data_IF_516491475842
#
_entry.id   IF_516491475842
#
_cell.length_a   1.000
_cell.length_b   1.000
_cell.length_c   1.000
_cell.angle_alpha   90.00
_cell.angle_beta   90.00
_cell.angle_gamma   90.00
#
_symmetry.space_group_name_H-M   'P 1'
#
loop_
_entity.id
_entity.type
_entity.pdbx_description
1 polymer ?
#
# COMPACT_ATOMS: atom_id res chain seq x y z
N UNK A 1 0.14 -10.67 -16.23
CA UNK A 1 -0.52 -11.09 -14.57
C UNK A 1 -2.11 -11.74 -15.04
N UNK A 2 -2.54 -11.07 -16.36
CA UNK A 2 -3.59 -11.74 -16.23
C UNK A 2 -3.90 -13.55 -16.53
N UNK A 3 -2.84 -14.03 -17.60
CA UNK A 3 -2.46 -15.77 -17.42
C UNK A 3 -2.32 -16.30 -16.12
N UNK A 4 -1.45 -15.35 -15.27
CA UNK A 4 -1.43 -16.29 -13.81
C UNK A 4 -2.63 -16.52 -13.02
N UNK A 5 -3.60 -15.35 -13.26
CA UNK A 5 -4.94 -15.41 -12.93
C UNK A 5 -5.75 -16.12 -13.06
N UNK A 6 -5.94 -16.42 -14.14
CA UNK A 6 -7.03 -17.50 -15.25
C UNK A 6 -6.01 -19.03 -15.06
N UNK A 7 -5.18 -19.16 -15.00
CA UNK A 7 -4.75 -20.41 -14.42
C UNK A 7 -5.04 -20.81 -13.06
N UNK A 8 -5.29 -19.83 -12.23
CA UNK A 8 -5.23 -20.41 -10.42
C UNK A 8 -6.58 -20.16 -10.65
N UNK A 9 -7.68 -19.37 -11.31
CA UNK A 9 -8.44 -19.46 -11.20
C UNK A 9 -9.54 -21.08 -11.61
N UNK A 10 -8.97 -21.24 -13.09
CA UNK A 10 -9.55 -22.47 -13.73
C UNK A 10 -8.89 -23.83 -12.44
N UNK A 11 -7.73 -23.55 -12.50
CA UNK A 11 -7.27 -25.14 -11.57
C UNK A 11 -7.89 -24.71 -9.76
N UNK A 12 -8.40 -23.99 -9.46
CA UNK A 12 -8.94 -23.85 -8.20
C UNK A 12 -10.05 -24.54 -8.27
N UNK A 13 -11.40 -24.28 -9.56
CA UNK A 13 -12.73 -24.89 -9.03
C UNK A 13 -12.29 -26.49 -9.34
N UNK A 14 -11.25 -27.25 -9.54
CA UNK A 14 -11.39 -28.11 -10.12
C UNK A 14 -10.37 -28.96 -8.52
N UNK A 15 -9.40 -28.25 -7.99
CA UNK A 15 -8.68 -28.36 -7.28
C UNK A 15 -8.48 -27.55 -6.11
N UNK A 16 -9.50 -27.12 -5.16
CA UNK A 16 -9.37 -26.14 -4.04
C UNK A 16 -8.20 -25.74 -3.36
N UNK A 17 -7.38 -24.36 -3.81
CA UNK A 17 -6.10 -24.46 -2.95
C UNK A 17 -6.60 -23.90 -1.47
N UNK A 18 -6.64 -24.40 -0.69
CA UNK A 18 -6.36 -24.39 0.39
C UNK A 18 -5.29 -22.48 0.81
N UNK A 19 -5.77 -21.71 1.98
CA UNK A 19 -4.92 -20.56 2.42
C UNK A 19 -3.68 -21.04 2.56
N UNK A 20 -3.28 -22.11 3.01
CA UNK A 20 -2.61 -22.23 3.69
C UNK A 20 -1.46 -22.61 2.33
N UNK A 21 -1.96 -23.40 1.30
CA UNK A 21 -1.22 -23.50 0.21
C UNK A 21 -0.24 -22.08 -0.77
N UNK A 22 -1.83 -21.75 -0.36
CA UNK A 22 -1.58 -20.20 -1.05
C UNK A 22 -0.24 -19.29 -0.92
N UNK A 23 -0.08 -19.42 1.03
CA UNK A 23 1.07 -18.83 1.73
C UNK A 23 2.46 -19.20 1.41
N UNK A 24 2.24 -21.08 1.05
CA UNK A 24 3.52 -21.42 0.72
C UNK A 24 4.10 -21.12 -1.18
N UNK A 25 2.57 -20.84 -2.61
CA UNK A 25 2.93 -20.96 -3.03
C UNK A 25 3.67 -20.34 -3.93
N UNK A 26 3.73 -19.03 -3.94
CA UNK A 26 5.23 -18.13 -4.08
C UNK A 26 6.55 -18.71 -3.93
N UNK A 27 6.81 -19.03 -2.79
CA UNK A 27 8.04 -19.48 -2.18
C UNK A 27 8.37 -20.73 -2.96
N UNK A 28 7.55 -21.98 -3.38
CA UNK A 28 7.55 -22.94 -4.23
C UNK A 28 7.89 -22.52 -5.46
N UNK A 29 7.31 -21.87 -6.09
CA UNK A 29 7.15 -21.64 -7.02
C UNK A 29 8.89 -21.03 -7.52
N UNK A 30 9.52 -20.17 -6.69
CA UNK A 30 10.62 -19.40 -6.66
C UNK A 30 11.49 -20.52 -6.53
N UNK A 31 11.32 -21.27 -5.57
CA UNK A 31 12.45 -22.50 -5.37
C UNK A 31 12.24 -23.38 -6.45
N UNK A 32 11.33 -23.18 -6.94
CA UNK A 32 11.17 -24.49 -8.88
C UNK A 32 12.04 -23.97 -9.87
N UNK A 33 11.93 -22.40 -9.72
CA UNK A 33 12.53 -21.71 -11.25
C UNK A 33 14.16 -21.62 -10.44
N UNK A 34 14.64 -21.89 -8.72
CA UNK A 34 16.25 -21.69 -8.94
C UNK A 34 16.45 -23.12 -8.96
N UNK A 35 15.85 -24.43 -8.60
CA UNK A 35 16.25 -25.37 -8.93
C UNK A 35 16.59 -25.52 -10.51
N UNK A 36 15.29 -25.25 -11.27
CA UNK A 36 16.00 -24.95 -13.05
C UNK A 36 17.00 -24.76 -13.09
N UNK A 37 17.72 -23.11 -12.75
CA UNK A 37 18.51 -22.53 -12.99
C UNK A 37 20.00 -23.66 -12.21
N UNK A 38 19.86 -24.06 -11.15
CA UNK A 38 20.70 -24.83 -10.83
C UNK A 38 21.09 -26.10 -11.72
N UNK A 39 20.32 -26.67 -12.17
CA UNK A 39 20.34 -28.15 -12.48
C UNK A 39 20.84 -27.59 -13.97
N UNK A 40 20.22 -26.62 -15.07
CA UNK A 40 20.70 -26.00 -15.69
C UNK A 40 22.12 -26.01 -16.23
N UNK A 41 22.50 -25.41 -15.41
CA UNK A 41 24.16 -24.72 -14.55
C UNK A 41 24.97 -26.22 -14.41
N UNK A 42 24.30 -26.87 -13.63
CA UNK A 42 25.25 -28.74 -13.33
C UNK A 42 25.48 -29.10 -15.42
N UNK A 43 24.30 -29.53 -15.86
CA UNK A 43 23.81 -30.08 -17.16
C UNK A 43 25.03 -29.92 -18.13
N UNK A 44 25.17 -28.03 -18.14
CA UNK A 44 26.12 -27.07 -18.74
C UNK A 44 28.02 -27.89 -19.23
N UNK A 45 27.74 -27.73 -17.79
CA UNK A 45 29.04 -28.10 -17.37
C UNK A 45 29.95 -29.41 -17.78
N UNK A 46 28.39 -30.25 -17.62
CA UNK A 46 28.67 -32.12 -18.10
C UNK A 46 28.70 -31.98 -19.54
N UNK A 47 27.96 -31.02 -20.16
CA UNK A 47 27.58 -31.18 -21.71
C UNK A 47 27.68 -29.82 -22.23
N UNK A 48 28.94 -29.18 -22.61
CA UNK A 48 28.94 -28.11 -22.89
C UNK A 48 28.72 -27.59 -24.36
N UNK A 49 28.78 -28.93 -25.08
CA UNK A 49 28.28 -28.52 -26.63
C UNK A 49 26.76 -28.39 -26.77
N UNK A 50 26.16 -29.19 -25.69
CA UNK A 50 24.62 -29.25 -25.64
C UNK A 50 23.52 -27.93 -25.52
N UNK A 51 23.17 -26.99 -26.63
CA UNK A 51 22.70 -25.48 -26.21
C UNK A 51 21.34 -25.71 -25.65
N UNK A 52 20.29 -26.74 -26.65
CA UNK A 52 19.28 -26.99 -25.59
C UNK A 52 19.20 -26.91 -24.10
N UNK A 53 20.16 -27.54 -23.15
CA UNK A 53 20.30 -27.14 -21.74
C UNK A 53 20.41 -25.96 -20.90
N UNK A 54 20.55 -24.91 -22.05
CA UNK A 54 20.63 -23.61 -21.54
C UNK A 54 19.22 -22.99 -21.54
N UNK A 55 18.04 -23.05 -22.40
CA UNK A 55 16.68 -22.67 -22.77
C UNK A 55 15.87 -21.91 -21.67
N UNK A 56 15.68 -23.42 -20.94
CA UNK A 56 14.51 -22.61 -19.64
C UNK A 56 15.37 -21.88 -18.76
N UNK A 57 16.67 -21.88 -18.39
CA UNK A 57 17.59 -21.31 -17.52
C UNK A 57 17.26 -19.58 -17.93
N UNK A 58 17.41 -19.05 -18.73
CA UNK A 58 17.51 -17.43 -19.26
C UNK A 58 16.03 -17.03 -18.96
N UNK A 59 14.85 -17.84 -19.13
CA UNK A 59 13.68 -17.42 -19.01
C UNK A 59 13.31 -17.46 -17.18
N UNK A 60 13.69 -19.02 -16.68
CA UNK A 60 13.90 -18.88 -15.15
C UNK A 60 14.00 -17.88 -14.45
N UNK A 61 15.54 -17.14 -14.48
CA UNK A 61 15.79 -16.26 -14.46
C UNK A 61 15.58 -14.99 -14.32
N UNK A 62 15.03 -14.53 -15.81
CA UNK A 62 13.95 -13.48 -15.87
C UNK A 62 12.70 -13.40 -15.24
N UNK A 63 12.07 -14.50 -14.73
CA UNK A 63 11.00 -14.92 -13.92
C UNK A 63 11.33 -14.76 -12.74
N UNK A 64 12.38 -15.68 -11.66
CA UNK A 64 12.99 -14.73 -10.50
C UNK A 64 13.26 -13.05 -10.56
N UNK A 65 13.85 -12.23 -11.22
CA UNK A 65 13.93 -11.31 -11.17
C UNK A 65 12.80 -10.25 -11.54
N UNK A 66 11.75 -10.67 -11.81
CA UNK A 66 10.03 -10.41 -11.81
C UNK A 66 9.36 -10.41 -10.47
N UNK A 67 9.82 -12.15 -10.01
CA UNK A 67 9.36 -11.83 -8.70
C UNK A 67 9.84 -11.22 -7.64
N UNK A 68 11.31 -10.86 -7.78
CA UNK A 68 12.20 -9.58 -6.90
C UNK A 68 11.57 -8.50 -6.94
N UNK A 69 11.14 -7.77 -7.98
CA UNK A 69 10.26 -6.85 -8.05
C UNK A 69 9.00 -6.20 -7.65
N UNK A 70 8.01 -7.89 -6.91
CA UNK A 70 7.06 -7.59 -6.93
C UNK A 70 6.94 -7.60 -5.25
N UNK A 71 6.17 -7.34 -4.24
CA UNK A 71 5.84 -7.64 -3.28
C UNK A 71 5.29 -9.20 -3.13
N UNK A 72 5.89 -10.32 -2.44
CA UNK A 72 5.44 -11.50 -2.16
C UNK A 72 3.76 -11.23 -1.29
N UNK A 73 3.79 -10.41 -0.54
CA UNK A 73 2.51 -10.23 0.04
C UNK A 73 1.56 -9.94 -0.69
N UNK A 74 2.14 -9.06 -1.68
CA UNK A 74 0.97 -8.40 -3.13
C UNK A 74 0.36 -9.80 -3.77
N UNK A 75 0.98 -10.64 -3.76
CA UNK A 75 0.94 -11.99 -4.91
C UNK A 75 0.31 -12.63 -3.78
N UNK A 76 0.30 -12.77 -3.06
CA UNK A 76 -0.65 -14.07 -2.29
C UNK A 76 -1.61 -12.92 -1.48
N UNK A 77 -2.08 -11.56 -1.83
CA UNK A 77 -3.19 -11.33 -1.11
C UNK A 77 -3.77 -11.31 -2.52
N UNK A 78 -3.75 -11.15 -4.10
CA UNK A 78 -4.20 -11.35 -4.94
C UNK A 78 -4.68 -12.81 -5.51
N UNK A 79 -3.64 -13.32 -5.38
CA UNK A 79 -4.16 -14.82 -5.38
C UNK A 79 -5.45 -15.87 -3.98
N UNK A 80 -5.42 -14.89 -3.24
CA UNK A 80 -6.37 -15.00 -1.93
C UNK A 80 -8.02 -14.70 -2.65
N UNK A 81 -7.69 -13.55 -3.21
CA UNK A 81 -8.78 -12.86 -3.95
C UNK A 81 -9.22 -13.63 -5.16
N UNK A 82 -8.32 -14.50 -5.77
CA UNK A 82 -8.76 -15.30 -7.11
C UNK A 82 -9.47 -16.65 -6.46
N UNK A 83 -9.25 -16.59 -5.40
CA UNK A 83 -9.35 -17.85 -4.92
C UNK A 83 -10.82 -17.70 -4.38
N UNK A 84 -11.76 -16.77 -3.98
CA UNK A 84 -12.23 -16.24 -3.41
C UNK A 84 -12.42 -16.49 -1.98
N UNK A 85 -11.56 -16.00 -1.11
CA UNK A 85 -10.72 -16.02 0.14
C UNK A 85 -10.87 -14.11 0.35
N UNK A 86 -10.52 -13.93 1.12
CA UNK A 86 -10.82 -12.32 2.06
C UNK A 86 -9.23 -11.84 1.45
N UNK A 87 -8.88 -11.23 0.54
CA UNK A 87 -7.59 -10.84 0.19
C UNK A 87 -6.32 -10.29 1.52
N UNK A 88 -7.06 -9.84 2.77
CA UNK A 88 -6.17 -9.49 3.82
C UNK A 88 -6.25 -11.10 4.83
N UNK A 89 -6.13 -11.42 5.23
CA UNK A 89 -5.87 -12.75 5.98
C UNK A 89 -6.49 -11.61 7.65
N UNK A 90 -7.91 -11.94 8.54
CA UNK A 90 -8.32 -11.47 9.51
C UNK A 90 -8.98 -10.23 8.97
N UNK A 91 -9.32 -9.75 7.80
CA UNK A 91 -10.11 -8.73 7.38
C UNK A 91 -11.26 -8.30 8.37
N UNK A 92 -11.91 -9.59 8.36
CA UNK A 92 -13.40 -9.60 8.70
C UNK A 92 -13.39 -9.46 10.36
N UNK A 93 -12.10 -9.64 10.94
CA UNK A 93 -12.05 -10.18 11.98
C UNK A 93 -11.68 -8.58 13.02
N UNK A 94 -10.72 -7.90 12.13
CA UNK A 94 -10.27 -6.68 12.89
C UNK A 94 -11.43 -5.37 12.24
N UNK A 95 -12.20 -6.05 11.18
CA UNK A 95 -13.32 -4.85 10.65
C UNK A 95 -14.57 -5.22 12.04
N UNK A 96 -14.79 -6.27 12.26
CA UNK A 96 -15.31 -6.61 13.11
C UNK A 96 -15.29 -5.94 14.34
N UNK A 97 -14.03 -5.51 15.01
CA UNK A 97 -13.25 -5.35 16.29
C UNK A 97 -13.54 -4.10 16.04
N UNK A 98 -13.03 -3.23 14.91
CA UNK A 98 -13.21 -1.90 14.60
C UNK A 98 -14.67 -1.31 14.61
N UNK A 99 -15.96 -1.76 14.33
CA UNK A 99 -17.32 -1.57 14.24
C UNK A 99 -17.48 -1.68 15.37
N UNK A 100 -17.10 -2.43 16.37
CA UNK A 100 -18.03 -3.17 17.95
C UNK A 100 -17.13 -2.23 19.12
N UNK A 101 -16.14 -1.65 18.42
CA UNK A 101 -15.07 -0.95 19.80
C UNK A 101 -15.79 0.65 19.75
N UNK A 102 -15.66 0.92 20.72
CA UNK A 102 -15.85 2.17 21.23
C UNK A 102 -14.36 3.07 21.17
N UNK A 103 -14.03 3.71 20.32
CA UNK A 103 -12.96 4.92 20.71
C UNK A 103 -13.48 5.97 21.53
N UNK A 104 -12.11 6.32 22.04
CA UNK A 104 -12.01 7.73 22.97
C UNK A 104 -11.32 8.76 21.92
N UNK A 105 -11.92 10.17 22.24
CA UNK A 105 -11.55 11.01 21.29
C UNK A 105 -9.97 11.34 21.34
N UNK A 106 -9.70 11.88 20.26
CA UNK A 106 -8.24 12.06 20.01
C UNK A 106 -7.64 13.17 20.60
N UNK A 107 -8.49 14.07 20.63
CA UNK A 107 -8.11 15.28 21.29
C UNK A 107 -9.33 15.80 22.98
N UNK A 108 -8.51 16.41 23.82
CA UNK A 108 -9.40 16.59 24.88
C UNK A 108 -11.14 16.80 25.03
N UNK A 109 -11.34 16.95 23.40
CA UNK A 109 -12.58 17.61 23.26
C UNK A 109 -13.17 15.99 21.72
N UNK A 110 -14.63 16.68 21.81
CA UNK A 110 -14.96 15.66 20.62
C UNK A 110 -14.80 16.86 19.15
N UNK A 111 -13.95 16.15 18.05
CA UNK A 111 -13.57 16.53 17.08
C UNK A 111 -15.26 16.96 15.96
N UNK A 112 -16.45 16.23 16.29
CA UNK A 112 -17.58 15.95 15.80
C UNK A 112 -18.24 17.45 16.13
N UNK A 113 -18.55 18.00 17.43
CA UNK A 113 -18.62 19.01 18.30
C UNK A 113 -17.75 20.80 17.78
N UNK A 114 -17.27 20.71 17.58
CA UNK A 114 -16.65 22.02 16.95
C UNK A 114 -16.48 22.17 15.45
N UNK A 115 -16.52 23.61 15.71
CA UNK A 115 -16.13 23.99 14.01
C UNK A 115 -15.00 23.78 13.13
N UNK A 116 -14.87 23.48 12.20
CA UNK A 116 -13.96 22.95 11.63
C UNK A 116 -14.36 23.39 10.29
N UNK A 117 -12.70 23.99 9.67
CA UNK A 117 -12.69 24.05 8.16
C UNK A 117 -11.97 23.25 7.27
N UNK A 118 -12.48 22.68 6.15
CA UNK A 118 -11.93 21.18 5.53
C UNK A 118 -11.09 22.25 4.34
N UNK A 119 -9.73 22.19 4.51
CA UNK A 119 -8.09 22.59 3.64
C UNK A 119 -8.34 21.48 2.48
N UNK A 120 -8.53 22.00 1.11
CA UNK A 120 -8.13 20.84 0.02
C UNK A 120 -7.07 21.47 -0.24
N UNK A 121 -6.42 20.43 -0.39
CA UNK A 121 -4.97 20.06 -0.20
C UNK A 121 -4.25 19.93 -2.04
N UNK A 122 -5.19 19.39 -2.37
CA UNK A 122 -5.07 18.92 -4.19
C UNK A 122 -4.66 19.88 -5.01
N UNK A 123 -3.95 19.44 -6.22
CA UNK A 123 -3.28 20.75 -6.94
C UNK A 123 -4.00 21.69 -7.69
N UNK A 124 -5.23 21.44 -7.64
CA UNK A 124 -5.97 22.70 -8.29
C UNK A 124 -6.71 24.06 -6.78
N UNK A 125 -6.09 23.10 -5.44
CA UNK A 125 -6.55 24.16 -4.47
C UNK A 125 -5.92 25.65 -4.86
N UNK A 126 -6.78 26.72 -4.29
CA UNK A 126 -6.50 27.80 -4.14
C UNK A 126 -5.64 28.20 -3.17
N UNK A 127 -5.93 27.30 -1.74
CA UNK A 127 -4.68 27.19 -0.69
C UNK A 127 -3.34 27.34 -1.18
N UNK A 128 -3.01 26.58 -2.59
CA UNK A 128 -1.83 26.02 -2.56
C UNK A 128 -1.70 27.14 -4.37
N UNK A 129 -2.55 27.78 -4.53
CA UNK A 129 -1.96 28.51 -6.15
C UNK A 129 -1.30 29.43 -6.15
N UNK A 130 -0.20 28.97 -7.24
CA UNK A 130 0.69 30.35 -7.08
C UNK A 130 2.19 29.37 -6.48
N UNK A 131 2.03 27.97 -5.77
CA UNK A 131 3.57 27.86 -5.34
C UNK A 131 3.58 28.12 -4.25
N UNK A 132 3.02 28.75 -3.00
CA UNK A 132 3.05 29.23 -2.19
C UNK A 132 3.80 28.84 -1.03
N UNK A 133 4.59 29.53 -0.26
CA UNK A 133 5.70 29.17 1.14
C UNK A 133 4.79 29.03 2.16
N UNK A 134 5.39 28.30 3.09
CA UNK A 134 4.52 28.38 3.96
C UNK A 134 4.15 29.27 5.35
N UNK A 135 4.74 30.48 5.12
CA UNK A 135 4.02 31.68 5.49
C UNK A 135 3.47 31.84 4.94
N UNK A 136 3.07 32.20 3.47
CA UNK A 136 1.45 32.69 2.65
C UNK A 136 0.71 31.65 2.48
N UNK A 137 0.89 29.78 2.76
CA UNK A 137 -0.12 28.91 3.49
C UNK A 137 -0.74 29.01 4.45
N UNK A 138 0.09 29.52 5.67
CA UNK A 138 -0.30 29.55 6.94
C UNK A 138 -1.58 31.34 6.89
N UNK A 139 -0.95 31.83 6.11
CA UNK A 139 -1.72 33.23 6.27
C UNK A 139 -3.47 32.97 5.57
N UNK A 140 -3.58 32.20 4.43
CA UNK A 140 -4.47 31.59 3.65
C UNK A 140 -4.98 30.92 4.43
N UNK A 141 -4.75 29.70 5.13
CA UNK A 141 -5.11 28.91 6.33
C UNK A 141 -5.70 29.98 7.34
N UNK A 142 -5.25 31.03 8.04
CA UNK A 142 -6.17 31.87 8.74
C UNK A 142 -6.94 32.77 8.41
N UNK A 143 -7.06 32.70 7.22
CA UNK A 143 -8.65 33.62 6.44
C UNK A 143 -9.62 32.56 6.35
N UNK A 144 -9.46 31.05 5.69
CA UNK A 144 -10.60 30.53 5.97
C UNK A 144 -10.50 29.77 7.17
N UNK A 145 -9.83 30.01 8.14
CA UNK A 145 -10.55 29.94 9.64
C UNK A 145 -11.42 30.98 10.11
N UNK A 146 -11.32 32.55 9.78
CA UNK A 146 -11.37 33.18 10.31
C UNK A 146 -13.26 33.20 9.67
N UNK A 147 -13.21 32.93 8.08
CA UNK A 147 -14.62 32.59 6.81
C UNK A 147 -15.53 31.64 7.92
N UNK A 148 -14.68 30.56 8.45
CA UNK A 148 -15.52 29.28 8.81
C UNK A 148 -15.56 29.41 10.41
N UNK A 149 -15.03 30.61 10.72
CA UNK A 149 -15.51 30.47 12.49
C UNK A 149 -15.10 29.51 13.04
N UNK A 150 -13.53 29.04 12.95
CA UNK A 150 -13.00 27.90 13.17
C UNK A 150 -11.35 27.96 13.71
N UNK A 151 -11.04 27.07 14.14
CA UNK A 151 -9.82 27.02 14.65
C UNK A 151 -9.06 25.88 14.56
N UNK A 152 -9.83 24.74 13.54
CA UNK A 152 -9.49 23.79 12.94
C UNK A 152 -9.16 23.20 11.69
N UNK A 153 -8.58 22.61 11.15
CA UNK A 153 -8.46 22.62 9.70
C UNK A 153 -8.56 20.92 9.49
N UNK A 154 -9.16 20.74 8.39
CA UNK A 154 -9.62 19.06 7.88
C UNK A 154 -8.68 18.93 6.76
N UNK A 155 -7.36 18.30 6.41
CA UNK A 155 -7.19 17.81 4.88
C UNK A 155 -8.04 16.16 4.78
N UNK A 156 -8.55 16.54 3.70
CA UNK A 156 -9.42 15.50 3.10
C UNK A 156 -8.35 13.62 2.93
N UNK A 157 -9.45 12.39 2.83
CA UNK A 157 -8.85 11.31 2.76
C UNK A 157 -9.05 11.10 1.29
N UNK A 158 -7.94 10.34 0.26
CA UNK A 158 -8.18 10.23 -0.56
C UNK A 158 -7.66 11.40 -1.31
N UNK A 159 -7.47 12.32 -1.27
CA UNK A 159 -7.19 13.36 -1.87
C UNK A 159 -5.80 13.76 -2.30
N UNK A 160 -5.87 13.78 -3.87
CA UNK A 160 -4.06 13.64 -4.48
C UNK A 160 -3.57 14.75 -4.21
N UNK A 161 -2.43 14.44 -3.79
CA UNK A 161 -1.27 15.92 -3.13
C UNK A 161 -0.75 16.37 -4.58
N UNK A 162 -0.45 18.02 -4.44
CA UNK A 162 1.01 18.44 -4.76
C UNK A 162 1.75 18.52 -4.40
N UNK A 163 2.19 17.95 -2.98
CA UNK A 163 3.41 18.06 -2.24
C UNK A 163 4.16 16.70 -2.09
N UNK A 164 3.44 15.64 -2.48
CA UNK A 164 4.05 14.16 -2.85
C UNK A 164 5.35 14.35 -4.55
N UNK A 165 6.35 15.43 -4.52
CA UNK A 165 7.32 15.57 -5.65
C UNK A 165 8.18 14.95 -5.73
N UNK A 166 8.62 15.14 -4.37
CA UNK A 166 9.68 14.48 -3.92
C UNK A 166 10.35 12.74 -4.10
N UNK A 167 11.63 12.26 -4.15
CA UNK A 167 12.21 10.92 -4.77
C UNK A 167 11.31 10.24 -3.72
N UNK A 168 11.33 10.49 -2.16
CA UNK A 168 10.51 9.37 -1.70
C UNK A 168 9.48 8.90 -1.79
N UNK A 169 8.34 9.66 -2.77
CA UNK A 169 7.33 9.52 -2.68
C UNK A 169 6.72 8.56 -4.26
N UNK A 170 8.48 8.08 -4.84
CA UNK A 170 8.65 7.38 -6.56
C UNK A 170 8.30 5.61 -5.66
N UNK A 171 7.99 4.76 -6.41
CA UNK A 171 7.67 3.42 -6.23
C UNK A 171 9.16 2.76 -6.58
N UNK A 172 9.25 2.25 -5.61
CA UNK A 172 10.89 1.50 -5.62
C UNK A 172 10.39 0.47 -6.51
N UNK A 173 9.17 -0.05 -6.95
CA UNK A 173 9.16 -1.22 -8.09
C UNK A 173 9.32 -0.55 -9.02
N UNK A 174 8.48 0.40 -9.01
CA UNK A 174 8.35 1.09 -10.82
C UNK A 174 8.82 2.44 -10.65
N UNK A 175 9.80 3.34 -11.42
CA UNK A 175 10.61 4.55 -11.64
C UNK A 175 9.59 5.71 -12.01
N UNK A 176 8.27 4.93 -12.68
CA UNK A 176 7.12 5.82 -13.11
C UNK A 176 5.86 5.91 -12.25
N UNK A 177 5.74 5.13 -11.56
CA UNK A 177 4.74 5.13 -10.64
C UNK A 177 5.04 6.24 -9.41
N UNK A 178 4.03 7.12 -8.87
CA UNK A 178 4.32 7.55 -7.67
C UNK A 178 2.99 7.71 -6.66
N UNK A 179 3.30 8.10 -5.42
CA UNK A 179 2.58 8.10 -4.33
C UNK A 179 2.11 9.45 -4.59
N UNK A 180 0.77 9.59 -5.24
CA UNK A 180 0.37 11.06 -5.48
C UNK A 180 -1.05 11.10 -4.21
N UNK A 181 -1.54 9.99 -3.50
CA UNK A 181 -3.20 10.21 -3.08
C UNK A 181 -2.68 10.44 -1.66
N UNK A 182 -3.03 11.22 -1.12
CA UNK A 182 -3.07 10.64 0.40
C UNK A 182 -4.30 9.97 1.29
N UNK A 183 -3.64 8.95 1.73
CA UNK A 183 -4.83 7.83 2.36
C UNK A 183 -4.51 8.33 3.99
N UNK A 184 -4.70 9.21 4.52
CA UNK A 184 -5.20 9.58 5.84
C UNK A 184 -5.96 10.77 5.89
N UNK A 185 -6.12 11.08 6.80
CA UNK A 185 -6.88 12.32 7.41
C UNK A 185 -5.84 13.37 7.90
N UNK A 186 -5.55 14.70 7.32
CA UNK A 186 -4.54 15.90 8.12
C UNK A 186 -5.84 16.86 8.92
N UNK A 187 -5.32 16.78 10.13
CA UNK A 187 -5.99 17.48 11.20
C UNK A 187 -4.73 18.78 11.60
N UNK A 188 -5.23 19.79 11.40
CA UNK A 188 -4.93 21.29 11.46
C UNK A 188 -5.21 21.64 12.83
N UNK A 189 -4.44 21.60 14.14
CA UNK A 189 -4.45 22.64 15.18
C UNK A 189 -3.95 22.95 15.56
N UNK A 190 -3.68 23.97 16.73
CA UNK A 190 -3.21 24.73 17.53
C UNK A 190 -2.17 23.75 18.11
N UNK A 191 -0.23 24.57 17.94
CA UNK A 191 0.61 23.36 18.43
C UNK A 191 0.71 23.74 19.56
N UNK A 192 1.08 22.14 20.70
CA UNK A 192 1.25 22.18 21.99
C UNK A 192 -0.66 21.26 22.44
N UNK A 193 -1.31 21.20 21.17
CA UNK A 193 -2.57 20.19 21.87
C UNK A 193 -2.50 18.90 21.88
N UNK A 194 -2.92 18.84 23.39
CA UNK A 194 -2.48 17.21 23.71
C UNK A 194 -3.18 16.43 23.01
N UNK A 195 -2.36 15.11 22.74
CA UNK A 195 -3.03 13.40 21.56
C UNK A 195 -3.34 12.87 22.61
N UNK A 196 -4.71 12.18 22.95
CA UNK A 196 -5.04 11.02 23.85
C UNK A 196 -5.00 9.84 22.62
N UNK A 197 -4.29 8.26 23.46
CA UNK A 197 -4.99 7.32 22.65
C UNK A 197 -6.28 7.10 22.48
N UNK A 198 -6.60 6.74 21.16
CA UNK A 198 -8.10 6.44 21.46
C UNK A 198 -8.68 4.80 21.84
N UNK A 199 -7.92 4.06 22.12
CA UNK A 199 -7.79 2.80 22.69
C UNK A 199 -6.56 2.25 23.71
N UNK A 200 -6.81 1.86 24.36
CA UNK A 200 -5.33 0.87 25.07
C UNK A 200 -4.67 0.46 24.27
N UNK A 201 -3.55 0.75 24.64
CA UNK A 201 -2.27 0.16 23.45
C UNK A 201 -1.45 0.07 23.80
N UNK A 202 0.13 -0.82 23.58
CA UNK A 202 1.19 -0.16 24.13
C UNK A 202 2.26 0.06 23.06
N UNK A 203 2.96 1.34 23.39
CA UNK A 203 3.51 1.25 22.43
C UNK A 203 5.23 0.45 22.20
N UNK A 204 5.34 -0.03 20.95
CA UNK A 204 6.78 -0.85 20.52
C UNK A 204 7.26 -0.36 19.81
N UNK A 205 9.04 -0.07 19.86
CA UNK A 205 9.41 1.04 19.24
C UNK A 205 10.59 -0.69 19.19
#
# INVERSE_FOLDING_TARGET
YSTLKNIIFEYHKYFPISEDEINSLISLCKSRLLITVVMAKKQRIKYPSNKYLSISEKDAWNLLNKFDKISTKFLIYNIRNICGYDSVPNYRNFFSFVNNKSFGNIFGFNLLDVNKSILKLNPKSLLLKGNPNNFEISKRIKKIYKKDNSNIGIGLYNEKRKVYKGNNFISNLNSYERRNIHLGIDIFIKHGTNLFAPIDGKIVI
#
